data_IF_265574591482
#
_entry.id   IF_265574591482
#
_cell.length_a   1.000
_cell.length_b   1.000
_cell.length_c   1.000
_cell.angle_alpha   90.00
_cell.angle_beta   90.00
_cell.angle_gamma   90.00
#
_symmetry.space_group_name_H-M   'P 1'
#
loop_
_entity.id
_entity.type
_entity.pdbx_description
1 polymer ?
#
# COMPACT_ATOMS: atom_id res chain seq x y z
N UNK A 1 -12.84 12.54 -10.83
CA UNK A 1 -13.43 12.67 -9.63
C UNK A 1 -12.35 11.96 -8.68
N UNK A 2 -12.19 12.52 -8.12
CA UNK A 2 -10.79 12.60 -7.05
C UNK A 2 -11.16 11.31 -6.05
N UNK A 3 -10.54 10.64 -5.77
CA UNK A 3 -10.65 9.39 -4.92
C UNK A 3 -10.65 9.93 -3.81
N UNK A 4 -11.36 10.35 -3.21
CA UNK A 4 -11.14 10.68 -1.37
C UNK A 4 -10.69 9.82 -0.89
N UNK A 5 -9.73 8.88 -1.08
CA UNK A 5 -9.57 8.01 0.36
C UNK A 5 -8.42 8.21 1.27
N UNK A 6 -9.06 9.49 2.07
CA UNK A 6 -8.55 10.33 2.66
C UNK A 6 -8.52 10.20 3.99
N UNK A 7 -7.93 8.90 4.87
CA UNK A 7 -7.69 8.99 6.42
C UNK A 7 -6.83 9.32 7.13
N UNK A 8 -7.17 10.75 7.09
CA UNK A 8 -6.93 11.96 7.73
C UNK A 8 -5.61 11.44 8.67
N UNK A 9 -4.57 11.30 8.66
CA UNK A 9 -3.73 10.99 9.54
C UNK A 9 -2.23 11.83 8.93
N UNK A 10 -1.58 13.11 9.91
CA UNK A 10 -0.81 13.59 9.14
C UNK A 10 0.42 12.85 9.89
N UNK A 11 1.02 12.13 9.40
CA UNK A 11 2.34 11.62 9.16
C UNK A 11 3.57 12.77 9.60
N UNK A 12 4.58 12.18 10.30
CA UNK A 12 5.69 12.84 10.38
C UNK A 12 6.53 12.24 9.38
N UNK A 13 7.54 13.52 8.85
CA UNK A 13 8.45 13.38 7.89
C UNK A 13 9.17 12.06 8.03
N UNK A 14 9.69 11.54 8.83
CA UNK A 14 10.72 10.08 9.47
C UNK A 14 9.17 8.99 8.54
N UNK A 15 8.20 9.17 9.12
CA UNK A 15 7.11 8.16 9.01
C UNK A 15 6.83 8.10 7.05
N UNK A 16 6.74 9.38 6.83
CA UNK A 16 6.95 9.09 5.37
C UNK A 16 8.27 8.87 4.30
N UNK A 17 9.26 8.79 4.96
CA UNK A 17 10.80 8.43 4.48
C UNK A 17 10.70 6.52 4.12
N UNK A 18 10.04 6.52 5.73
CA UNK A 18 10.15 4.97 5.91
C UNK A 18 9.30 4.40 4.91
N UNK A 19 7.84 4.68 4.80
CA UNK A 19 6.73 4.71 3.85
C UNK A 19 7.43 3.84 2.41
N UNK A 20 7.83 5.17 2.25
CA UNK A 20 8.63 5.45 0.96
C UNK A 20 9.42 4.12 0.34
N UNK A 21 10.82 3.96 1.66
CA UNK A 21 11.71 2.93 1.63
C UNK A 21 10.61 1.21 1.55
N UNK A 22 9.83 1.42 1.94
CA UNK A 22 8.77 0.32 2.04
C UNK A 22 8.23 0.29 0.75
N UNK A 23 7.50 0.95 0.47
CA UNK A 23 7.01 0.92 -1.75
C UNK A 23 7.51 0.55 -2.19
N UNK A 24 8.70 1.57 -2.48
CA UNK A 24 9.98 1.06 -3.10
C UNK A 24 10.35 -0.81 -3.25
N UNK A 25 10.44 -1.12 -1.88
CA UNK A 25 11.02 -2.60 -1.94
C UNK A 25 9.66 -3.30 -2.89
N UNK A 26 8.40 -3.05 -2.31
CA UNK A 26 7.38 -3.75 -3.14
C UNK A 26 6.97 -3.14 -4.36
N UNK A 27 7.77 -2.23 -4.89
CA UNK A 27 7.95 -2.19 -6.29
C UNK A 27 8.73 -3.18 -6.91
N UNK A 28 9.68 -3.03 -6.20
CA UNK A 28 11.04 -4.20 -6.76
C UNK A 28 10.45 -5.82 -6.62
N UNK A 29 10.01 -5.86 -5.98
CA UNK A 29 9.23 -7.37 -5.57
C UNK A 29 8.26 -7.58 -6.35
N UNK A 30 7.26 -6.77 -7.19
CA UNK A 30 6.33 -6.94 -8.27
C UNK A 30 6.66 -7.05 -9.70
N UNK A 31 8.01 -5.92 -10.24
CA UNK A 31 8.33 -5.71 -10.97
C UNK A 31 9.19 -6.91 -11.16
N UNK A 32 9.74 -8.04 -10.25
CA UNK A 32 10.51 -9.06 -10.33
C UNK A 32 9.42 -10.23 -10.50
N UNK A 33 8.09 -9.90 -10.57
CA UNK A 33 7.21 -11.57 -10.83
C UNK A 33 6.80 -11.86 -9.89
N UNK A 34 7.28 -11.09 -8.29
CA UNK A 34 6.93 -11.67 -6.70
C UNK A 34 6.02 -12.47 -6.74
N UNK A 35 4.76 -12.20 -7.41
CA UNK A 35 3.38 -12.28 -6.78
C UNK A 35 2.48 -13.12 -7.77
N UNK A 36 3.67 -13.84 -8.99
CA UNK A 36 3.61 -15.13 -10.11
C UNK A 36 3.54 -16.43 -8.78
N UNK A 37 2.23 -17.53 -9.51
CA UNK A 37 2.35 -18.37 -8.50
C UNK A 37 3.96 -19.53 -9.25
N UNK A 38 4.59 -20.21 -8.71
CA UNK A 38 6.05 -20.77 -8.50
C UNK A 38 5.96 -21.94 -7.76
N UNK A 39 6.49 -22.97 -7.98
CA UNK A 39 6.75 -24.29 -7.00
C UNK A 39 7.66 -24.17 -5.83
N UNK A 40 7.82 -22.94 -5.46
CA UNK A 40 7.94 -22.35 -3.95
C UNK A 40 6.95 -22.01 -3.33
N UNK A 41 6.20 -20.80 -3.97
CA UNK A 41 4.88 -20.13 -3.95
C UNK A 41 4.01 -20.63 -4.49
N UNK A 42 3.25 -20.98 -4.67
CA UNK A 42 1.80 -21.16 -5.35
C UNK A 42 0.92 -20.29 -5.29
N UNK A 43 0.66 -20.04 -3.95
CA UNK A 43 -0.42 -19.13 -3.47
C UNK A 43 0.53 -17.75 -2.64
N UNK A 44 0.92 -16.89 -3.85
CA UNK A 44 1.57 -15.31 -3.50
C UNK A 44 0.31 -14.95 -3.23
N UNK A 45 0.63 -14.00 -1.99
CA UNK A 45 -0.27 -13.23 -1.17
C UNK A 45 0.03 -11.78 -1.40
N UNK A 46 -0.25 -10.93 -2.48
CA UNK A 46 0.43 -9.42 -2.03
C UNK A 46 0.20 -8.78 -1.23
N UNK A 47 0.25 -7.80 -0.62
CA UNK A 47 0.64 -7.24 0.27
C UNK A 47 0.63 -7.96 1.97
N UNK A 48 0.48 -9.04 1.73
CA UNK A 48 0.29 -9.73 3.19
C UNK A 48 1.95 -10.65 3.33
N UNK A 49 2.63 -10.92 1.74
CA UNK A 49 3.70 -11.93 2.10
C UNK A 49 5.00 -10.50 1.48
N UNK A 50 4.68 -10.02 1.49
CA UNK A 50 5.15 -8.32 1.77
C UNK A 50 6.21 -8.06 3.14
N UNK A 51 7.24 -8.38 3.35
CA UNK A 51 7.90 -8.28 4.97
C UNK A 51 7.66 -6.11 5.21
N UNK A 52 6.99 -5.69 3.57
CA UNK A 52 6.86 -4.39 3.88
C UNK A 52 5.62 -3.83 5.14
N UNK A 53 4.70 -4.41 4.58
CA UNK A 53 3.62 -4.49 5.17
C UNK A 53 3.31 -5.59 6.90
N UNK A 54 3.29 -4.42 7.69
CA UNK A 54 3.11 -4.73 9.32
C UNK A 54 2.49 -5.89 10.27
N UNK A 55 1.76 -6.65 9.09
CA UNK A 55 1.61 -7.60 9.27
C UNK A 55 1.72 -8.88 10.00
N UNK A 56 3.19 -8.39 9.56
CA UNK A 56 3.66 -9.35 10.77
C UNK A 56 4.51 -8.96 11.80
N UNK A 57 3.72 -9.39 13.10
CA UNK A 57 4.03 -8.91 14.37
C UNK A 57 4.03 -7.91 15.21
N UNK A 58 2.66 -7.76 15.92
CA UNK A 58 2.06 -7.22 17.24
C UNK A 58 1.84 -8.40 17.64
N UNK A 59 2.60 -9.17 17.99
CA UNK A 59 2.19 -10.08 19.64
C UNK A 59 2.41 -9.75 20.64
N UNK A 60 1.21 -8.91 21.22
CA UNK A 60 1.01 -9.15 22.50
C UNK A 60 0.03 -8.18 22.64
N UNK A 61 -1.74 -8.67 22.14
CA UNK A 61 -3.06 -8.49 22.52
C UNK A 61 -3.87 -7.15 22.94
N UNK A 62 -2.89 -5.93 21.93
CA UNK A 62 -3.45 -5.05 22.22
C UNK A 62 -3.34 -4.09 20.57
N UNK A 63 -4.44 -3.50 19.97
CA UNK A 63 -4.44 -3.48 18.29
C UNK A 63 -4.19 -4.37 17.26
N UNK A 64 -4.90 -4.29 16.67
CA UNK A 64 -5.27 -5.51 15.61
C UNK A 64 -3.91 -5.25 14.68
N UNK A 65 -2.85 -5.57 14.37
CA UNK A 65 -1.98 -5.33 13.38
C UNK A 65 -2.18 -4.53 11.85
N UNK A 66 -3.68 -4.89 11.62
CA UNK A 66 -3.84 -3.49 10.40
C UNK A 66 -4.40 -2.35 11.15
N UNK A 67 -4.37 -1.51 12.20
CA UNK A 67 -4.95 -0.48 12.88
C UNK A 67 -3.44 0.57 12.84
N UNK A 68 -2.19 -0.14 13.10
CA UNK A 68 -0.97 0.15 12.80
C UNK A 68 -0.10 0.54 11.35
N UNK A 69 -1.04 -0.47 10.58
CA UNK A 69 -0.59 -0.83 9.07
C UNK A 69 -0.85 0.48 8.09
N UNK A 70 0.19 0.98 7.35
CA UNK A 70 -0.12 2.25 6.70
C UNK A 70 -0.77 2.16 5.23
N UNK A 71 -1.19 1.00 4.91
CA UNK A 71 -2.31 0.76 4.47
C UNK A 71 -3.56 0.86 4.17
N UNK A 72 -4.03 0.49 5.74
CA UNK A 72 -5.33 1.02 6.20
C UNK A 72 -6.07 2.19 5.88
N UNK A 73 -4.96 3.24 5.33
CA UNK A 73 -4.92 4.83 4.87
C UNK A 73 -6.20 4.58 3.57
N UNK A 74 -5.67 3.41 2.52
CA UNK A 74 -5.96 3.45 1.46
C UNK A 74 -7.59 2.14 1.26
N UNK A 75 -7.70 1.51 2.44
CA UNK A 75 -9.05 0.84 2.01
C UNK A 75 -9.89 1.59 2.35
N UNK A 76 -10.71 1.70 1.38
CA UNK A 76 -12.48 2.12 1.72
C UNK A 76 -12.99 1.68 3.08
N UNK A 77 -13.75 2.96 3.68
CA UNK A 77 -14.62 2.79 4.94
C UNK A 77 -15.65 1.43 4.91
N UNK A 78 -16.23 1.19 3.91
CA UNK A 78 -17.41 0.51 4.01
C UNK A 78 -16.60 -1.16 3.75
N UNK A 79 -14.88 -1.59 3.60
CA UNK A 79 -14.52 -2.34 3.70
C UNK A 79 -13.22 -2.83 4.84
N UNK A 80 -13.63 -2.08 6.11
CA UNK A 80 -12.82 -2.12 7.28
C UNK A 80 -13.21 -3.02 7.83
N UNK A 81 -14.41 -3.15 7.64
CA UNK A 81 -15.05 -4.93 8.70
C UNK A 81 -14.05 -6.02 7.83
N UNK A 82 -13.99 -6.19 6.76
CA UNK A 82 -13.64 -7.12 6.14
C UNK A 82 -12.09 -8.22 6.63
N UNK A 83 -11.84 -9.43 6.43
CA UNK A 83 -10.66 -10.37 7.09
C UNK A 83 -9.78 -10.13 6.82
N UNK A 84 -9.79 -9.60 5.11
CA UNK A 84 -8.96 -9.24 4.40
C UNK A 84 -8.69 -7.56 3.70
N UNK A 85 -8.92 -6.99 4.42
CA UNK A 85 -9.20 -5.40 4.45
C UNK A 85 -8.66 -4.83 3.19
N UNK A 86 -6.87 -4.87 3.11
CA UNK A 86 -5.60 -4.42 2.04
C UNK A 86 -5.95 -5.74 1.07
N UNK A 87 -6.71 -6.23 0.73
CA UNK A 87 -7.36 -6.70 -0.51
C UNK A 87 -8.43 -5.62 -0.93
N UNK A 88 -8.90 -4.95 -0.48
CA UNK A 88 -10.34 -4.60 -1.07
C UNK A 88 -9.85 -2.89 -1.22
N UNK A 89 -8.64 -2.57 -1.12
CA UNK A 89 -7.53 -1.48 -1.58
C UNK A 89 -7.94 -1.68 -3.65
N UNK A 90 -8.58 -0.24 -3.64
CA UNK A 90 -8.54 -0.11 -5.19
C UNK A 90 -7.52 0.34 -5.65
N UNK A 91 -6.78 -0.37 -6.82
CA UNK A 91 -5.49 -0.54 -7.49
C UNK A 91 -5.90 0.57 -8.40
N UNK A 92 -7.15 0.57 -9.60
CA UNK A 92 -7.63 1.89 -10.53
C UNK A 92 -8.72 2.66 -10.06
N UNK A 93 -9.30 3.51 -11.09
CA UNK A 93 -10.45 3.75 -11.02
C UNK A 93 -11.41 3.25 -11.80
N UNK A 94 -11.67 1.84 -11.86
CA UNK A 94 -12.56 1.19 -12.12
C UNK A 94 -13.07 0.36 -10.75
N UNK A 95 -11.72 0.56 -9.83
CA UNK A 95 -12.36 -0.38 -8.35
C UNK A 95 -11.77 -1.40 -8.34
N UNK A 96 -10.95 -2.26 -9.45
CA UNK A 96 -10.15 -2.84 -9.49
C UNK A 96 -9.53 -3.11 -7.83
N UNK A 97 -9.38 -4.70 -7.19
CA UNK A 97 -8.54 -5.14 -5.93
C UNK A 97 -8.24 -5.87 -6.14
N UNK A 98 -7.02 -6.15 -5.04
CA UNK A 98 -6.25 -7.27 -5.56
C UNK A 98 -7.09 -8.62 -5.32
N UNK A 99 -8.24 -8.45 -4.45
CA UNK A 99 -9.07 -9.47 -4.31
C UNK A 99 -9.63 -9.88 -5.71
N UNK A 100 -10.14 -8.62 -6.13
CA UNK A 100 -10.96 -9.23 -7.78
C UNK A 100 -10.15 -9.29 -8.75
N UNK A 101 -9.11 -8.95 -8.77
CA UNK A 101 -7.86 -9.14 -9.98
C UNK A 101 -7.53 -10.64 -9.70
N UNK A 102 -6.97 -11.04 -8.45
CA UNK A 102 -6.91 -12.71 -7.95
C UNK A 102 -7.60 -13.69 -8.43
N UNK A 103 -8.97 -13.04 -8.22
CA UNK A 103 -10.42 -14.29 -8.56
C UNK A 103 -10.27 -14.59 -10.48
N UNK A 104 -9.68 -13.90 -10.86
CA UNK A 104 -9.58 -13.65 -12.59
C UNK A 104 -9.02 -14.56 -12.88
N UNK A 105 -7.73 -15.16 -11.72
CA UNK A 105 -6.02 -15.56 -12.35
C UNK A 105 -5.33 -15.05 -12.91
N UNK A 106 -5.68 -13.81 -13.67
CA UNK A 106 -4.89 -13.23 -14.61
C UNK A 106 -3.52 -12.39 -13.51
N UNK A 107 -2.48 -12.95 -13.04
CA UNK A 107 -1.26 -12.47 -12.30
C UNK A 107 -0.86 -11.89 -12.79
N UNK A 108 -0.87 -11.53 -14.77
CA UNK A 108 -0.05 -10.29 -14.90
C UNK A 108 -0.64 -9.07 -14.97
N UNK A 109 -2.47 -8.77 -15.38
CA UNK A 109 -3.05 -7.55 -14.79
C UNK A 109 -2.53 -7.51 -13.37
N UNK A 110 -3.04 -8.43 -12.97
CA UNK A 110 -2.82 -8.13 -10.80
C UNK A 110 -1.30 -7.28 -11.06
N UNK A 111 -0.11 -7.68 -11.38
CA UNK A 111 0.81 -6.99 -10.82
C UNK A 111 0.93 -5.68 -11.29
N UNK A 112 1.06 -5.91 -12.74
CA UNK A 112 0.14 -4.48 -13.60
C UNK A 112 -0.26 -3.62 -12.75
N UNK A 113 -1.51 -3.43 -12.23
CA UNK A 113 -2.06 -2.87 -11.53
C UNK A 113 -1.64 -2.54 -10.12
N UNK A 114 -0.94 -3.14 -9.48
CA UNK A 114 -0.38 -3.20 -8.11
C UNK A 114 0.81 -2.36 -7.98
N UNK A 115 1.66 -2.44 -9.74
CA UNK A 115 2.68 -1.56 -9.77
C UNK A 115 1.84 0.10 -10.46
N UNK A 116 1.31 -0.35 -11.03
CA UNK A 116 0.99 1.19 -11.61
C UNK A 116 0.69 1.93 -9.73
N UNK A 117 -0.57 1.14 -9.06
CA UNK A 117 -0.86 1.67 -8.26
C UNK A 117 0.40 2.25 -6.94
N UNK A 118 0.98 0.95 -6.74
CA UNK A 118 2.76 1.72 -6.26
C UNK A 118 3.06 3.00 -6.36
N UNK A 119 3.47 3.22 -7.71
CA UNK A 119 4.38 3.72 -8.31
C UNK A 119 3.38 5.42 -8.11
N UNK A 120 2.12 5.98 -8.11
CA UNK A 120 0.92 6.38 -8.12
C UNK A 120 1.29 6.53 -6.07
N UNK A 121 1.36 5.72 -5.72
CA UNK A 121 1.52 6.20 -3.87
C UNK A 121 2.91 7.22 -3.74
N UNK A 122 3.67 6.15 -4.58
CA UNK A 122 4.96 6.76 -3.80
C UNK A 122 5.47 8.04 -4.26
N UNK A 123 4.87 8.95 -5.81
CA UNK A 123 4.99 9.78 -6.27
C UNK A 123 4.48 10.89 -5.43
N UNK A 124 3.05 10.71 -4.47
CA UNK A 124 1.97 10.97 -4.07
C UNK A 124 3.23 11.82 -2.68
N UNK A 125 3.63 10.47 -2.07
CA UNK A 125 4.19 10.58 -0.56
C UNK A 125 5.86 11.71 -0.92
N UNK A 126 6.50 11.06 -2.49
CA UNK A 126 7.78 11.87 -2.95
C UNK A 126 7.15 13.49 -2.98
N UNK A 127 6.22 13.89 -3.15
CA UNK A 127 5.46 15.52 -3.38
C UNK A 127 5.03 15.82 -2.19
N UNK A 128 4.52 15.22 -1.14
CA UNK A 128 4.10 15.28 0.30
C UNK A 128 5.39 15.71 1.36
N UNK A 129 6.48 15.14 0.87
CA UNK A 129 7.90 15.40 1.16
C UNK A 129 8.14 16.91 0.89
N UNK A 130 8.42 17.13 -0.58
CA UNK A 130 8.63 18.14 -0.83
C UNK A 130 8.18 19.12 -0.54
N UNK A 131 6.67 19.24 -0.36
CA UNK A 131 6.36 20.61 0.30
C UNK A 131 6.48 20.93 1.57
N UNK A 132 6.71 19.65 2.18
CA UNK A 132 7.10 19.70 3.77
C UNK A 132 8.64 20.80 3.92
N UNK A 133 9.02 20.57 3.35
CA UNK A 133 10.95 20.86 2.64
C UNK A 133 10.77 22.79 2.79
N UNK A 134 9.83 22.82 1.76
CA UNK A 134 9.70 24.14 1.00
C UNK A 134 8.87 25.05 2.09
N UNK A 135 7.49 24.45 2.64
CA UNK A 135 7.14 25.28 3.86
C UNK A 135 8.04 25.37 5.01
N UNK A 136 9.51 24.58 5.35
CA UNK A 136 9.73 25.07 6.76
C UNK A 136 10.87 25.96 6.23
N UNK A 137 11.39 26.15 4.99
CA UNK A 137 12.09 27.19 3.98
C UNK A 137 11.53 28.60 4.20
N UNK A 138 10.47 28.64 4.06
CA UNK A 138 9.57 29.52 4.11
C UNK A 138 9.56 30.37 5.27
N UNK A 139 9.13 29.37 6.36
CA UNK A 139 9.25 30.11 8.04
C UNK A 139 10.28 30.20 8.91
N UNK A 140 11.49 30.52 8.12
CA UNK A 140 12.66 30.80 8.33
C UNK A 140 13.14 32.31 7.92
N UNK A 141 12.35 32.83 7.02
CA UNK A 141 12.63 34.03 6.26
C UNK A 141 12.30 35.13 6.86
#
# INVERSE_FOLDING_TARGET
MENEIANNKRHSREQLEELLKILKLEEETVAAGGYRPSATRPHPRPFLDSMTTSCLQFGSGAMSPCDLCWLMEFVPREHLENVLVCYQIPLNQNGDTVASLEATGDYERLEQAILTWVRGVIAKLEQELKQMEENKVSMHG
#
